data_IF_772736098377
#
_entry.id   IF_772736098377
#
_cell.length_a   1.000
_cell.length_b   1.000
_cell.length_c   1.000
_cell.angle_alpha   90.00
_cell.angle_beta   90.00
_cell.angle_gamma   90.00
#
_symmetry.space_group_name_H-M   'P 1'
#
loop_
_entity.id
_entity.type
_entity.pdbx_description
1 polymer ?
#
# COMPACT_ATOMS: atom_id res chain seq x y z
N UNK A 1 6.27 7.49 4.89
CA UNK A 1 5.16 6.92 5.63
C UNK A 1 4.81 5.85 5.87
N UNK A 2 4.26 5.45 6.90
CA UNK A 2 3.94 4.02 7.10
C UNK A 2 2.26 3.78 7.05
N UNK A 3 1.41 3.23 6.60
CA UNK A 3 0.26 2.69 6.83
C UNK A 3 -0.13 1.50 7.42
N UNK A 4 -0.77 1.37 8.38
CA UNK A 4 -1.18 -0.08 8.51
C UNK A 4 -3.01 -0.20 8.40
N UNK A 5 -2.85 -1.67 7.84
CA UNK A 5 -4.60 -2.27 7.62
C UNK A 5 -4.54 -3.55 7.48
N UNK A 6 -5.83 -3.85 7.78
CA UNK A 6 -6.13 -5.31 7.36
C UNK A 6 -7.04 -5.14 6.16
N UNK A 7 -6.43 -6.25 5.45
CA UNK A 7 -7.28 -6.32 3.93
C UNK A 7 -8.50 -7.80 4.15
N UNK A 8 -9.34 -7.11 3.80
CA UNK A 8 -10.74 -7.98 4.02
C UNK A 8 -11.71 -7.94 2.51
N UNK A 9 -11.66 -6.95 1.59
CA UNK A 9 -12.13 -6.64 -0.20
C UNK A 9 -11.24 -6.21 -0.78
N UNK A 10 -11.22 -7.11 -1.90
CA UNK A 10 -10.24 -6.51 -2.84
C UNK A 10 -10.03 -5.30 -3.29
N UNK A 11 -11.35 -4.30 -3.22
CA UNK A 11 -10.80 -3.12 -3.75
C UNK A 11 -10.71 -1.97 -2.47
N UNK A 12 -9.93 -2.63 -1.64
CA UNK A 12 -9.70 -1.69 -0.17
C UNK A 12 -7.73 -1.32 -0.60
N UNK A 13 -7.53 -2.71 -1.16
CA UNK A 13 -5.63 -2.48 -1.51
C UNK A 13 -5.71 -0.84 -2.62
N UNK A 14 -6.60 -0.59 -3.29
CA UNK A 14 -6.78 0.82 -4.52
C UNK A 14 -7.51 1.87 -3.69
N UNK A 15 -8.08 1.74 -2.64
CA UNK A 15 -8.38 3.12 -1.89
C UNK A 15 -7.22 3.15 -0.76
N UNK A 16 -6.35 1.83 -0.25
CA UNK A 16 -5.35 2.35 0.68
C UNK A 16 -3.99 3.35 0.56
N UNK A 17 -3.85 2.69 -1.12
CA UNK A 17 -2.85 3.00 -2.08
C UNK A 17 -2.88 4.33 -2.41
N UNK A 18 -4.37 4.82 -2.92
CA UNK A 18 -4.70 5.99 -2.93
C UNK A 18 -4.55 7.04 -2.08
N UNK A 19 -4.90 7.17 -0.89
CA UNK A 19 -4.96 7.72 0.44
C UNK A 19 -3.36 7.77 1.15
N UNK A 20 -2.68 6.32 0.94
CA UNK A 20 -1.45 6.66 1.41
C UNK A 20 -0.63 8.06 0.66
N UNK A 21 -0.73 7.66 -0.75
CA UNK A 21 -0.51 8.78 -1.70
C UNK A 21 -0.56 9.87 -1.09
N UNK A 22 -2.06 10.11 -1.37
CA UNK A 22 -2.62 11.32 -1.08
C UNK A 22 -2.01 12.59 0.33
N UNK A 23 -2.32 11.95 1.28
CA UNK A 23 -1.32 11.95 2.32
C UNK A 23 0.20 12.17 2.19
N UNK A 24 0.99 11.29 1.76
CA UNK A 24 2.05 11.39 1.56
C UNK A 24 2.69 12.37 0.56
N UNK A 25 2.17 12.91 -0.21
CA UNK A 25 2.03 14.03 -1.39
C UNK A 25 1.90 15.41 -0.59
N UNK A 26 0.93 15.76 0.37
CA UNK A 26 0.57 16.59 1.19
C UNK A 26 1.56 17.09 2.15
N UNK A 27 2.44 15.93 2.62
CA UNK A 27 3.78 16.15 3.45
C UNK A 27 5.23 16.41 2.70
N UNK A 28 4.98 16.23 1.66
CA UNK A 28 5.98 16.29 0.73
C UNK A 28 6.94 14.89 0.90
N UNK A 29 6.36 14.04 1.22
CA UNK A 29 7.16 12.37 1.59
C UNK A 29 7.11 11.68 0.17
N UNK A 30 8.33 11.38 -0.27
CA UNK A 30 8.56 10.45 -1.66
C UNK A 30 8.43 8.93 -1.08
N UNK A 31 8.42 8.07 0.01
CA UNK A 31 8.04 6.73 -0.37
C UNK A 31 6.85 6.46 0.67
N UNK A 32 6.30 5.51 0.72
CA UNK A 32 5.16 4.74 0.91
C UNK A 32 5.62 3.49 1.58
N UNK A 33 5.06 3.37 2.83
CA UNK A 33 5.11 1.80 3.14
C UNK A 33 3.83 1.03 3.62
N UNK A 34 3.14 -0.06 3.11
CA UNK A 34 1.94 -0.24 3.51
C UNK A 34 2.17 -1.74 4.50
N UNK A 35 1.52 -1.56 5.59
CA UNK A 35 1.67 -2.87 6.47
C UNK A 35 0.59 -3.81 6.45
N UNK A 36 0.43 -4.87 6.16
CA UNK A 36 -1.22 -5.20 5.95
C UNK A 36 -0.77 -6.63 6.48
N UNK A 37 -1.92 -7.17 7.49
CA UNK A 37 -2.07 -8.25 7.84
C UNK A 37 -3.48 -8.45 7.07
N UNK A 38 -3.64 -9.96 7.52
CA UNK A 38 -4.34 -10.84 6.59
C UNK A 38 -4.12 -10.58 4.79
N UNK A 39 -2.74 -10.66 4.64
CA UNK A 39 -2.23 -10.57 3.66
C UNK A 39 -1.71 -12.25 2.79
N UNK A 40 -2.43 -12.09 1.43
CA UNK A 40 -2.57 -13.04 0.34
C UNK A 40 -2.01 -13.06 -0.91
N UNK A 41 -1.81 -13.81 -1.68
CA UNK A 41 -1.48 -13.93 -3.31
C UNK A 41 -2.61 -12.79 -4.04
N UNK A 42 -3.46 -12.96 -3.43
CA UNK A 42 -4.44 -11.53 -4.40
C UNK A 42 -4.05 -10.42 -3.81
N UNK A 43 -3.97 -10.20 -2.61
CA UNK A 43 -3.31 -9.16 -2.22
C UNK A 43 -2.50 -8.47 -2.62
N UNK A 44 -1.20 -9.11 -2.81
CA UNK A 44 0.11 -8.93 -3.23
C UNK A 44 0.13 -8.53 -4.85
N UNK A 45 -0.53 -9.18 -5.51
CA UNK A 45 -0.96 -8.71 -6.82
C UNK A 45 -1.12 -7.44 -7.12
N UNK A 46 -2.70 -7.37 -6.04
CA UNK A 46 -3.51 -6.01 -6.68
C UNK A 46 -2.06 -4.80 -6.25
N UNK A 47 -1.44 -5.02 -5.14
CA UNK A 47 -0.56 -3.85 -5.18
C UNK A 47 0.95 -3.80 -5.77
N UNK A 48 1.27 -4.87 -6.39
CA UNK A 48 2.05 -5.31 -7.20
C UNK A 48 1.59 -4.14 -8.55
N UNK A 49 0.35 -4.48 -8.84
CA UNK A 49 -0.39 -3.73 -10.24
C UNK A 49 -0.52 -1.91 -9.94
N UNK A 50 -0.71 -1.64 -8.29
CA UNK A 50 -0.27 -0.48 -8.20
C UNK A 50 0.54 0.19 -8.01
N UNK A 51 1.95 -0.47 -8.12
CA UNK A 51 3.34 -0.27 -8.34
C UNK A 51 4.11 -0.55 -6.84
N UNK A 52 3.67 -1.15 -6.05
CA UNK A 52 4.35 -1.44 -4.91
C UNK A 52 4.87 -2.55 -5.20
N UNK A 53 5.89 -2.68 -4.12
CA UNK A 53 6.83 -3.70 -4.43
C UNK A 53 6.64 -4.92 -3.12
N UNK A 54 6.59 -6.32 -2.89
CA UNK A 54 6.39 -6.84 -1.49
C UNK A 54 7.76 -6.45 -0.87
N UNK A 55 7.50 -6.40 0.65
CA UNK A 55 8.61 -6.98 1.10
C UNK A 55 8.09 -7.00 2.46
N UNK A 56 8.59 -8.92 2.78
CA UNK A 56 7.69 -9.61 3.76
C UNK A 56 6.23 -9.21 3.38
N UNK A 57 5.57 -8.74 5.03
CA UNK A 57 4.18 -8.40 4.89
C UNK A 57 3.62 -6.73 4.57
N UNK A 58 5.34 -6.11 4.53
CA UNK A 58 5.27 -4.77 4.05
C UNK A 58 4.99 -4.57 2.66
N UNK A 59 4.68 -3.21 1.93
CA UNK A 59 4.42 -3.37 0.53
C UNK A 59 5.09 -1.67 0.35
N UNK A 60 6.18 -1.68 -0.26
CA UNK A 60 6.85 -0.07 -0.53
C UNK A 60 6.59 -0.01 -2.08
N UNK A 61 6.54 1.63 -1.73
CA UNK A 61 6.39 2.32 -3.05
C UNK A 61 6.41 3.60 -2.72
N UNK A 62 6.68 4.43 -3.79
CA UNK A 62 6.78 5.76 -3.80
C UNK A 62 5.35 6.36 -3.99
N UNK A 63 5.77 7.60 -3.39
CA UNK A 63 4.33 8.69 -3.29
C UNK A 63 3.59 8.76 -4.46
N UNK A 64 4.69 8.81 -5.82
CA UNK A 64 4.10 9.33 -7.31
C UNK A 64 4.11 8.13 -7.98
#
# INVERSE_FOLDING_TARGET
LVVRAGLRRKGIARALVDLARSVAAERGIEDIALEVWAFNEDAARAFEALGLTPHARTMLGKTR
#
